data_IF_757477552673
#
_entry.id   IF_757477552673
#
_cell.length_a   1.000
_cell.length_b   1.000
_cell.length_c   1.000
_cell.angle_alpha   90.00
_cell.angle_beta   90.00
_cell.angle_gamma   90.00
#
_symmetry.space_group_name_H-M   'P 1'
#
loop_
_entity.id
_entity.type
_entity.pdbx_description
1 polymer ?
#
# COMPACT_ATOMS: atom_id res chain seq x y z
N UNK A 1 -15.37 13.00 5.22
CA UNK A 1 -15.51 13.37 3.17
C UNK A 1 -16.79 13.13 2.93
N UNK A 2 -17.79 13.59 1.79
CA UNK A 2 -18.77 13.59 1.24
C UNK A 2 -18.62 13.77 -0.22
N UNK A 3 -19.48 12.62 -1.26
CA UNK A 3 -18.67 12.52 -2.26
C UNK A 3 -20.48 13.12 -2.70
N UNK A 4 -20.63 14.09 -3.86
CA UNK A 4 -22.16 14.12 -4.26
C UNK A 4 -21.78 13.94 -6.14
N UNK A 5 -22.32 13.13 -6.50
CA UNK A 5 -22.50 12.53 -8.51
C UNK A 5 -23.83 13.78 -8.37
N UNK A 6 -23.66 14.92 -9.11
CA UNK A 6 -24.84 15.55 -9.80
C UNK A 6 -25.46 15.31 -10.88
N UNK A 7 -24.88 13.95 -11.82
CA UNK A 7 -25.62 13.51 -12.74
C UNK A 7 -26.37 12.19 -12.19
N UNK A 8 -25.98 11.49 -10.98
CA UNK A 8 -27.03 10.63 -10.34
C UNK A 8 -28.44 11.10 -9.19
N UNK A 9 -27.50 12.50 -9.07
CA UNK A 9 -28.48 12.71 -7.88
C UNK A 9 -27.67 12.09 -6.43
N UNK A 10 -27.09 11.33 -6.27
CA UNK A 10 -26.44 10.41 -4.83
C UNK A 10 -25.65 10.76 -4.43
N UNK A 11 -25.38 10.91 -3.36
CA UNK A 11 -24.26 10.70 -2.21
C UNK A 11 -23.66 9.93 -1.74
N UNK A 12 -22.33 9.43 -1.45
CA UNK A 12 -21.26 8.86 -1.42
C UNK A 12 -20.48 9.49 0.11
N UNK A 13 -20.25 8.55 1.20
CA UNK A 13 -19.52 8.50 2.15
C UNK A 13 -17.92 7.83 2.32
N UNK A 14 -16.75 8.86 1.71
CA UNK A 14 -15.90 8.52 1.30
C UNK A 14 -14.26 8.30 2.45
N UNK A 15 -14.69 8.94 3.64
CA UNK A 15 -14.09 8.91 4.72
C UNK A 15 -14.90 8.96 6.04
N UNK A 16 -14.10 8.29 6.74
CA UNK A 16 -14.57 8.24 8.55
C UNK A 16 -15.00 9.18 9.35
N UNK A 17 -16.16 9.52 9.65
CA UNK A 17 -16.58 10.96 9.55
C UNK A 17 -16.18 11.17 11.31
N UNK A 18 -15.41 10.24 12.03
CA UNK A 18 -14.70 10.44 13.04
C UNK A 18 -13.24 11.06 13.21
N UNK A 19 -12.58 11.30 11.83
CA UNK A 19 -11.35 11.88 11.99
C UNK A 19 -11.75 12.75 10.77
N UNK A 20 -10.93 13.51 10.60
CA UNK A 20 -10.63 15.11 9.37
C UNK A 20 -10.24 14.39 8.22
N UNK A 21 -10.54 14.88 7.60
CA UNK A 21 -10.02 14.87 6.08
C UNK A 21 -10.00 15.91 5.38
N UNK A 22 -9.03 16.60 4.21
CA UNK A 22 -8.95 18.14 3.98
C UNK A 22 -8.36 17.43 2.55
N UNK A 23 -8.41 18.38 1.73
CA UNK A 23 -7.37 18.80 0.29
C UNK A 23 -7.83 17.71 -0.68
N UNK A 24 -9.52 17.63 -0.78
CA UNK A 24 -9.87 16.51 -1.94
C UNK A 24 -9.53 17.03 -3.14
N UNK A 25 -8.84 15.97 -3.80
CA UNK A 25 -8.32 15.91 -5.65
C UNK A 25 -9.17 14.57 -6.25
N UNK A 26 -9.90 15.12 -7.12
CA UNK A 26 -10.76 14.24 -7.97
C UNK A 26 -9.97 14.15 -9.21
N UNK A 27 -9.93 13.03 -9.97
CA UNK A 27 -9.26 13.04 -11.29
C UNK A 27 -9.14 11.14 -11.59
N UNK A 28 -8.98 11.31 -12.55
CA UNK A 28 -8.45 9.45 -13.20
C UNK A 28 -9.40 8.46 -12.84
N UNK A 29 -10.64 8.19 -12.51
CA UNK A 29 -11.09 7.60 -11.70
C UNK A 29 -10.98 7.28 -10.06
N UNK A 30 -10.22 8.44 -9.56
CA UNK A 30 -9.76 8.15 -8.21
C UNK A 30 -10.04 9.53 -7.24
N UNK A 31 -10.10 9.33 -5.61
CA UNK A 31 -10.12 11.01 -4.71
C UNK A 31 -8.94 10.62 -4.29
N UNK A 32 -7.99 11.56 -4.39
CA UNK A 32 -6.76 11.63 -3.19
C UNK A 32 -7.25 12.88 -2.24
N UNK A 33 -6.66 12.09 -1.11
CA UNK A 33 -7.30 13.29 0.21
C UNK A 33 -6.35 13.19 1.17
N UNK A 34 -6.12 14.38 1.64
CA UNK A 34 -5.43 14.21 3.41
C UNK A 34 -6.38 13.99 4.12
N UNK A 35 -5.59 12.84 5.20
CA UNK A 35 -6.52 12.93 6.17
C UNK A 35 -5.55 12.07 7.58
N UNK A 36 -6.46 12.42 8.84
CA UNK A 36 -5.22 12.31 10.24
C UNK A 36 -6.09 10.90 11.01
N UNK A 37 -6.28 9.98 10.50
CA UNK A 37 -6.14 8.69 10.93
C UNK A 37 -5.67 8.64 13.15
N UNK A 38 -7.00 8.22 13.36
CA UNK A 38 -6.31 8.11 14.81
C UNK A 38 -6.34 9.69 15.66
N UNK A 39 -6.49 10.29 15.40
CA UNK A 39 -6.47 11.82 15.81
C UNK A 39 -7.48 11.61 17.05
N UNK A 40 -6.85 12.14 17.87
CA UNK A 40 -8.08 12.73 18.58
C UNK A 40 -7.53 13.98 18.97
N UNK A 41 -8.50 15.06 18.75
CA UNK A 41 -8.73 16.47 18.91
C UNK A 41 -8.79 16.54 20.65
N UNK A 42 -9.15 16.14 21.60
CA UNK A 42 -9.15 16.51 22.75
C UNK A 42 -8.25 15.78 23.99
N UNK A 43 -7.16 15.07 23.10
CA UNK A 43 -5.82 14.32 23.33
C UNK A 43 -5.24 14.05 22.25
N UNK A 44 -4.28 14.96 21.93
CA UNK A 44 -3.26 14.44 20.80
C UNK A 44 -2.40 13.81 21.05
N UNK A 45 -1.78 12.90 20.01
CA UNK A 45 -0.71 12.21 20.49
C UNK A 45 0.15 12.43 18.97
N UNK A 46 1.33 12.62 19.46
CA UNK A 46 2.42 13.60 18.51
C UNK A 46 2.83 12.74 16.69
N UNK A 47 2.44 11.32 16.80
CA UNK A 47 2.26 10.36 16.11
C UNK A 47 1.07 10.27 14.63
N UNK A 48 0.13 10.82 15.51
CA UNK A 48 -1.36 11.37 14.73
C UNK A 48 -1.83 12.63 14.13
N UNK A 49 -0.45 13.52 14.25
CA UNK A 49 -1.04 14.64 14.06
C UNK A 49 -0.32 14.79 12.64
N UNK A 50 0.56 14.48 12.17
CA UNK A 50 0.90 14.51 10.75
C UNK A 50 -0.13 13.83 9.68
N UNK A 51 -0.28 14.51 8.71
CA UNK A 51 -1.18 14.56 7.25
C UNK A 51 -0.83 12.91 6.79
N UNK A 52 -1.76 12.04 6.19
CA UNK A 52 -1.46 10.88 5.35
C UNK A 52 -2.38 11.20 4.32
N UNK A 53 -1.37 10.87 3.13
CA UNK A 53 -3.03 10.92 1.82
C UNK A 53 -2.82 9.99 1.33
N UNK A 54 -4.60 9.57 1.34
CA UNK A 54 -5.50 8.15 1.20
C UNK A 54 -6.25 8.82 -0.43
N UNK A 55 -5.98 7.55 -0.74
CA UNK A 55 -6.34 7.50 -2.19
C UNK A 55 -7.67 6.41 -1.86
N UNK A 56 -8.76 7.13 -2.53
CA UNK A 56 -10.21 6.16 -3.21
C UNK A 56 -10.43 5.95 -4.31
N UNK A 57 -10.44 4.54 -4.82
CA UNK A 57 -11.15 4.21 -5.87
C UNK A 57 -12.05 4.01 -6.79
N UNK A 58 -12.83 5.14 -6.97
CA UNK A 58 -14.52 5.02 -7.31
C UNK A 58 -14.77 3.48 -8.12
N UNK A 59 -14.53 3.12 -8.56
CA UNK A 59 -14.74 1.24 -9.26
C UNK A 59 -14.81 0.50 -8.56
N UNK A 60 -13.84 0.12 -7.45
CA UNK A 60 -13.77 -0.77 -6.15
C UNK A 60 -14.60 0.06 -5.16
N UNK A 61 -14.65 1.30 -4.79
CA UNK A 61 -15.24 1.84 -3.67
C UNK A 61 -14.55 1.53 -2.48
N UNK A 62 -12.94 1.30 -2.31
CA UNK A 62 -12.41 1.19 -1.94
C UNK A 62 -10.99 2.04 -1.44
N UNK A 63 -10.89 2.36 0.12
CA UNK A 63 -9.96 3.62 0.44
C UNK A 63 -8.70 2.84 0.86
N UNK A 64 -7.33 3.10 0.20
CA UNK A 64 -6.20 2.99 0.85
C UNK A 64 -5.37 3.94 1.32
N UNK A 65 -4.75 3.81 2.32
CA UNK A 65 -3.80 4.91 2.81
C UNK A 65 -2.33 4.77 2.22
N UNK A 66 -1.82 5.64 1.34
CA UNK A 66 -1.38 5.63 0.61
C UNK A 66 0.42 5.21 0.95
N UNK A 67 0.07 6.82 2.09
CA UNK A 67 1.19 7.27 2.64
C UNK A 67 0.57 6.98 4.25
N UNK A 68 2.26 6.25 5.25
CA UNK A 68 1.91 5.57 6.49
C UNK A 68 3.51 5.63 6.92
N UNK A 69 3.90 6.88 7.40
CA UNK A 69 5.09 7.10 7.80
C UNK A 69 5.30 8.35 9.04
N UNK A 70 6.40 9.15 9.67
CA UNK A 70 6.18 9.85 10.12
C UNK A 70 6.31 11.50 9.69
N UNK A 71 5.89 11.81 8.25
CA UNK A 71 6.14 13.22 7.96
C UNK A 71 4.68 13.78 7.56
N UNK A 72 4.74 14.82 7.32
CA UNK A 72 3.29 15.23 7.55
C UNK A 72 3.19 15.45 5.95
N UNK A 73 1.80 15.05 5.59
CA UNK A 73 2.05 15.15 3.76
C UNK A 73 0.71 15.64 3.90
N UNK A 74 0.37 16.26 2.34
CA UNK A 74 -0.76 17.35 2.02
C UNK A 74 -1.16 17.30 0.55
N UNK A 75 -1.95 18.10 0.59
CA UNK A 75 -2.26 18.92 -0.96
C UNK A 75 -2.24 17.81 -2.17
N UNK A 76 -3.14 17.16 -2.10
CA UNK A 76 -2.57 15.92 -3.47
C UNK A 76 -2.71 16.58 -4.99
N UNK A 77 -3.19 16.09 -5.42
CA UNK A 77 -3.30 16.44 -6.97
C UNK A 77 -3.12 15.04 -7.68
N UNK A 78 -3.91 14.35 -8.91
CA UNK A 78 -4.35 13.42 -9.36
C UNK A 78 -3.83 13.63 -10.66
N UNK A 79 -3.28 12.62 -11.47
CA UNK A 79 -3.00 12.60 -12.77
C UNK A 79 -3.25 11.66 -13.04
N UNK A 80 -2.86 11.08 -14.48
CA UNK A 80 -2.95 10.19 -15.42
C UNK A 80 -2.67 8.26 -14.76
N UNK A 81 -1.16 9.25 -14.54
CA UNK A 81 -0.43 7.59 -13.89
C UNK A 81 0.36 7.90 -13.18
N UNK A 82 -0.09 9.25 -11.78
CA UNK A 82 0.75 9.66 -10.81
C UNK A 82 -0.44 10.35 -9.89
N UNK A 83 0.05 10.55 -8.73
CA UNK A 83 -0.21 11.59 -7.90
C UNK A 83 0.79 12.16 -7.18
N UNK A 84 0.68 13.57 -7.16
CA UNK A 84 1.64 14.35 -6.66
C UNK A 84 1.28 14.82 -5.20
N UNK A 85 2.12 15.39 -4.05
CA UNK A 85 1.66 15.53 -2.91
C UNK A 85 2.78 16.58 -2.22
N UNK A 86 2.35 17.58 -1.54
CA UNK A 86 3.73 17.79 -0.28
C UNK A 86 3.82 17.31 0.80
N UNK A 87 5.33 17.05 1.05
CA UNK A 87 5.68 16.56 2.14
C UNK A 87 6.65 17.52 2.87
N UNK A 88 6.41 17.59 4.06
CA UNK A 88 7.24 18.17 5.12
C UNK A 88 8.26 17.12 5.75
N UNK A 89 9.76 17.41 6.11
CA UNK A 89 10.04 16.68 6.51
C UNK A 89 10.24 16.92 8.23
N UNK A 90 11.06 16.40 8.82
CA UNK A 90 11.22 16.73 10.29
C UNK A 90 12.49 17.83 10.55
N UNK A 91 12.95 18.21 9.42
CA UNK A 91 14.04 19.41 9.22
C UNK A 91 13.15 20.77 8.59
N UNK A 92 11.59 20.82 8.72
CA UNK A 92 11.17 21.51 8.29
C UNK A 92 10.79 22.06 6.46
N UNK A 93 11.78 21.39 6.13
CA UNK A 93 12.15 21.39 4.63
C UNK A 93 10.67 20.81 3.97
N UNK A 94 9.84 21.39 2.95
CA UNK A 94 8.64 21.00 2.33
C UNK A 94 9.44 20.94 0.75
N UNK A 95 8.79 19.71 0.32
CA UNK A 95 9.12 18.80 -0.97
C UNK A 95 8.06 18.11 -1.35
N UNK A 96 8.42 18.24 -2.72
CA UNK A 96 7.29 17.54 -4.12
C UNK A 96 7.59 16.23 -4.09
N UNK A 97 6.07 14.99 -3.46
CA UNK A 97 6.38 13.76 -3.78
C UNK A 97 5.84 13.56 -4.84
N UNK A 98 6.14 12.17 -6.10
CA UNK A 98 5.72 11.64 -7.18
C UNK A 98 5.43 10.13 -6.70
N UNK A 99 4.16 10.00 -6.73
CA UNK A 99 3.67 8.70 -6.39
C UNK A 99 3.41 8.08 -8.01
N UNK A 100 3.27 7.30 -8.36
CA UNK A 100 3.08 6.36 -9.90
C UNK A 100 2.03 5.24 -9.30
N UNK A 101 1.04 5.14 -10.16
CA UNK A 101 -0.12 4.25 -10.21
C UNK A 101 0.09 3.67 -10.88
N UNK A 102 0.94 3.15 -11.81
CA UNK A 102 1.64 1.70 -12.21
C UNK A 102 1.88 0.71 -11.59
N UNK A 103 1.39 -0.07 -11.73
CA UNK A 103 1.69 -1.50 -10.82
C UNK A 103 3.16 -1.88 -11.20
N UNK A 104 4.00 -1.41 -11.55
CA UNK A 104 4.85 -1.39 -11.05
C UNK A 104 5.58 -2.77 -10.29
N UNK A 105 5.88 -3.84 -10.81
CA UNK A 105 6.33 -5.40 -9.96
C UNK A 105 7.33 -5.26 -9.71
N UNK A 106 7.47 -4.36 -8.39
CA UNK A 106 9.22 -4.26 -7.87
C UNK A 106 9.64 -5.68 -7.73
N UNK A 107 10.80 -6.48 -8.54
CA UNK A 107 11.51 -7.66 -8.29
C UNK A 107 11.80 -7.81 -6.67
N UNK A 108 10.65 -8.87 -6.23
CA UNK A 108 10.53 -9.18 -4.63
C UNK A 108 11.73 -8.53 -4.07
N UNK A 109 11.64 -7.23 -3.14
CA UNK A 109 12.69 -6.80 -2.81
C UNK A 109 13.27 -7.52 -1.35
N UNK A 110 12.90 -8.66 -0.99
CA UNK A 110 13.34 -8.93 0.06
C UNK A 110 14.37 -10.52 -0.51
N UNK A 111 15.64 -9.68 -0.04
CA UNK A 111 16.60 -11.05 -0.36
C UNK A 111 16.19 -12.11 0.42
N UNK A 112 16.08 -11.94 1.85
CA UNK A 112 15.83 -12.77 2.93
C UNK A 112 14.28 -14.11 2.22
N UNK A 113 13.58 -13.57 1.47
CA UNK A 113 12.38 -14.44 0.92
C UNK A 113 13.09 -15.00 -0.46
N UNK A 114 13.62 -14.19 -0.85
CA UNK A 114 14.56 -14.62 -2.47
C UNK A 114 15.75 -16.01 -2.02
N UNK A 115 16.15 -15.92 -1.19
CA UNK A 115 17.50 -16.79 -0.46
C UNK A 115 16.21 -18.22 -0.23
N UNK A 116 15.39 -17.79 0.48
CA UNK A 116 14.13 -18.97 1.29
C UNK A 116 13.80 -19.57 0.53
N UNK A 117 13.53 -18.83 -0.57
CA UNK A 117 12.58 -19.71 -1.73
C UNK A 117 13.73 -20.88 -2.52
N UNK A 118 15.45 -19.91 -3.00
CA UNK A 118 15.73 -21.04 -2.86
C UNK A 118 16.62 -21.97 -2.94
N UNK A 119 16.83 -21.74 -1.00
CA UNK A 119 17.16 -23.22 -0.07
C UNK A 119 15.94 -24.38 -0.40
N UNK A 120 14.57 -23.55 -0.62
CA UNK A 120 13.60 -24.92 -0.48
C UNK A 120 13.53 -25.55 -1.58
N UNK A 121 13.46 -24.85 -2.43
CA UNK A 121 13.84 -25.25 -4.05
C UNK A 121 15.00 -26.51 -4.29
N UNK A 122 15.98 -26.20 -3.62
CA UNK A 122 16.93 -26.92 -3.54
C UNK A 122 17.05 -28.30 -2.41
N UNK A 123 16.57 -27.81 -1.08
CA UNK A 123 16.24 -29.15 -0.06
C UNK A 123 14.93 -29.72 -0.95
N UNK A 124 14.12 -29.69 -1.20
CA UNK A 124 12.74 -30.27 -2.27
C UNK A 124 13.47 -31.46 -2.99
N UNK A 125 14.30 -30.58 -4.50
CA UNK A 125 14.93 -31.68 -5.18
C UNK A 125 15.56 -32.69 -4.49
N UNK A 126 16.45 -32.13 -3.38
CA UNK A 126 17.45 -33.15 -2.52
C UNK A 126 16.57 -34.86 -2.28
N UNK A 127 15.33 -34.07 -1.46
CA UNK A 127 14.81 -34.85 -0.94
C UNK A 127 13.95 -35.84 -2.20
N UNK A 128 13.38 -35.45 -3.13
CA UNK A 128 13.40 -36.23 -4.25
C UNK A 128 14.17 -37.08 -4.29
N UNK A 129 15.34 -37.00 -4.85
CA UNK A 129 16.47 -37.80 -5.40
C UNK A 129 16.84 -38.89 -4.05
N UNK A 130 16.50 -38.17 -2.61
CA UNK A 130 17.31 -39.17 -1.92
C UNK A 130 16.06 -40.44 -1.58
N UNK A 131 14.58 -39.92 -1.81
CA UNK A 131 13.51 -41.25 -2.16
C UNK A 131 13.31 -42.32 -3.08
N UNK A 132 14.25 -41.27 -4.38
CA UNK A 132 13.96 -42.03 -5.73
C UNK A 132 15.70 -43.21 -5.47
N UNK A 133 16.66 -43.00 -4.36
CA UNK A 133 17.60 -43.43 -3.87
C UNK A 133 17.44 -44.75 -3.08
N UNK A 134 16.58 -44.70 -2.15
CA UNK A 134 16.06 -45.50 -1.53
C UNK A 134 15.13 -46.64 -2.19
N UNK A 135 14.41 -45.95 -2.99
CA UNK A 135 13.40 -47.06 -4.04
C UNK A 135 13.89 -47.59 -4.84
N UNK A 136 15.17 -47.30 -4.94
CA UNK A 136 16.02 -48.28 -5.71
C UNK A 136 17.15 -49.13 -5.15
N UNK A 137 17.25 -49.00 -4.36
CA UNK A 137 18.07 -49.39 -2.84
C UNK A 137 17.41 -51.23 -2.35
N UNK A 138 16.42 -50.51 -2.13
CA UNK A 138 15.24 -51.74 -1.76
C UNK A 138 14.72 -52.51 -3.02
N UNK A 139 14.57 -52.62 -3.69
CA UNK A 139 13.97 -53.52 -4.97
C UNK A 139 15.76 -53.95 -5.54
N UNK A 140 16.78 -53.74 -5.40
CA UNK A 140 18.12 -54.28 -5.76
C UNK A 140 18.40 -55.97 -4.13
N UNK A 141 17.76 -55.72 -2.92
CA UNK A 141 18.05 -56.11 -2.00
C UNK A 141 16.94 -57.76 -2.20
N UNK A 142 15.87 -57.78 -3.13
CA UNK A 142 14.57 -58.61 -3.22
C UNK A 142 14.75 -59.27 -4.47
N UNK A 143 15.75 -58.88 -5.58
CA UNK A 143 16.28 -60.21 -6.46
C UNK A 143 17.15 -61.00 -5.72
#
# INVERSE_FOLDING_TARGET
LVMFDRTEGSMHLIGDGKYPAADPALGEGVLAFTGWDHLNPTNPEAKYMDGEIHLHDLTTNLTEVLTADTKDQWSPTVLEDHIIYLERSAAEETTVRIYSREVVLQPYSNTVLQVGLIVMLALTFLYVVQIQQEARAGRSEEE
#
